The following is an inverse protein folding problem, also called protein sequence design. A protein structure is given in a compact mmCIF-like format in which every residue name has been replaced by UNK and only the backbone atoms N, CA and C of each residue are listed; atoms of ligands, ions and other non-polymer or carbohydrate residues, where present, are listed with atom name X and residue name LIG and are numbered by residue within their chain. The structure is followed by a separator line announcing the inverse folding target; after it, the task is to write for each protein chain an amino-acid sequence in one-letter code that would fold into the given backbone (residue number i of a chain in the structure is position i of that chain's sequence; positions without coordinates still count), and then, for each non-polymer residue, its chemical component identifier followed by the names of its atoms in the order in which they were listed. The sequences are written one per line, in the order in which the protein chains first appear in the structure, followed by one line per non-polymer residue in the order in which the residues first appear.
data_IF_466099863172
#
_entry.id   IF_466099863172
#
_cell.length_a   1.000
_cell.length_b   1.000
_cell.length_c   1.000
_cell.angle_alpha   90.00
_cell.angle_beta   90.00
_cell.angle_gamma   90.00
#
_symmetry.space_group_name_H-M   'P 1'
#
loop_
_entity.id
_entity.type
_entity.pdbx_description
1 polymer ?
#
# COMPACT_ATOMS: atom_id res chain seq x y z
N UNK A 1 12.25 -18.07 9.81
CA UNK A 1 11.99 -18.24 8.24
C UNK A 1 13.63 -17.63 7.70
N UNK A 2 14.28 -18.47 7.24
CA UNK A 2 15.67 -18.24 6.77
C UNK A 2 15.53 -16.88 6.49
N UNK A 3 16.87 -16.08 6.40
CA UNK A 3 16.94 -15.05 5.78
C UNK A 3 18.13 -15.20 4.89
N UNK A 4 17.78 -15.72 3.67
CA UNK A 4 18.28 -16.24 2.68
C UNK A 4 19.14 -14.77 2.11
N UNK A 5 20.35 -14.44 2.00
CA UNK A 5 20.62 -13.64 1.35
C UNK A 5 20.21 -12.86 -0.39
N UNK A 6 19.96 -11.98 -0.46
CA UNK A 6 18.92 -11.75 -1.48
C UNK A 6 17.70 -12.25 -1.83
N UNK A 7 16.77 -12.99 -1.25
CA UNK A 7 15.65 -12.96 -1.01
C UNK A 7 15.03 -12.14 -0.01
N UNK A 8 13.53 -11.44 -0.58
CA UNK A 8 12.95 -10.82 0.37
C UNK A 8 11.22 -10.60 -0.52
N UNK A 9 10.76 -10.03 0.30
CA UNK A 9 9.48 -9.26 -0.22
C UNK A 9 9.57 -8.06 -1.64
N UNK A 10 9.55 -8.28 -2.75
CA UNK A 10 9.62 -7.87 -3.91
C UNK A 10 8.60 -7.85 -4.53
N UNK A 11 7.40 -7.86 -4.30
CA UNK A 11 6.24 -8.02 -5.21
C UNK A 11 6.90 -7.22 -6.20
N UNK A 12 6.33 -7.55 -7.50
CA UNK A 12 5.60 -6.73 -8.61
C UNK A 12 4.66 -5.93 -8.74
N UNK A 13 4.70 -4.52 -9.51
CA UNK A 13 3.30 -4.05 -9.91
C UNK A 13 2.30 -5.05 -9.84
N UNK A 14 2.15 -5.95 -10.98
CA UNK A 14 1.02 -6.89 -11.55
C UNK A 14 0.53 -7.90 -10.07
N UNK A 15 1.54 -8.21 -9.40
CA UNK A 15 1.19 -9.10 -8.39
C UNK A 15 0.93 -8.05 -7.21
N UNK A 16 1.01 -7.14 -6.83
CA UNK A 16 0.38 -6.55 -5.88
C UNK A 16 -0.95 -6.05 -6.24
N UNK A 17 -1.35 -5.86 -7.51
CA UNK A 17 -2.89 -5.15 -7.54
C UNK A 17 -3.14 -6.95 -7.80
N UNK A 18 -2.97 -7.71 -8.93
CA UNK A 18 -3.28 -8.99 -9.32
C UNK A 18 -3.78 -10.48 -8.15
N UNK A 19 -2.58 -10.25 -7.07
CA UNK A 19 -2.62 -11.27 -6.38
C UNK A 19 -3.07 -10.49 -4.86
N UNK A 20 -1.89 -9.27 -4.36
CA UNK A 20 -2.34 -9.28 -2.87
C UNK A 20 -3.98 -8.62 -2.96
N UNK A 21 -4.22 -7.08 -3.88
CA UNK A 21 -4.92 -6.69 -3.62
C UNK A 21 -6.19 -7.22 -3.79
N UNK A 22 -6.42 -7.94 -5.20
CA UNK A 22 -7.63 -8.61 -5.55
C UNK A 22 -8.12 -9.64 -4.60
N UNK A 23 -7.49 -10.73 -3.81
CA UNK A 23 -7.47 -11.67 -3.07
C UNK A 23 -8.13 -11.01 -1.94
N UNK A 24 -7.48 -9.50 -1.59
CA UNK A 24 -7.68 -8.84 -0.43
C UNK A 24 -9.71 -8.96 -0.56
N UNK A 25 -9.27 -8.23 -1.53
CA UNK A 25 -10.88 -7.31 -1.29
C UNK A 25 -11.86 -8.82 -1.54
N UNK A 26 -11.43 -9.60 -2.70
CA UNK A 26 -12.46 -11.10 -2.89
C UNK A 26 -12.21 -11.79 -1.27
N UNK A 27 -11.63 -11.24 -0.07
CA UNK A 27 -11.71 -12.30 1.04
C UNK A 27 -10.78 -13.90 0.71
N UNK A 28 -10.13 -13.70 -0.69
CA UNK A 28 -9.47 -15.19 -0.42
C UNK A 28 -8.08 -15.07 0.12
N UNK A 29 -7.85 -16.22 0.50
CA UNK A 29 -6.42 -16.43 1.12
C UNK A 29 -5.94 -15.32 2.02
N UNK A 30 -7.00 -14.81 2.98
CA UNK A 30 -6.81 -13.83 3.65
C UNK A 30 -5.66 -14.28 5.09
N UNK A 31 -5.62 -15.66 4.82
CA UNK A 31 -4.18 -15.63 6.10
C UNK A 31 -3.01 -15.39 5.60
N UNK A 32 -2.53 -16.04 4.32
CA UNK A 32 -1.40 -15.43 3.46
C UNK A 32 -0.94 -14.29 3.79
N UNK A 33 -2.19 -13.32 2.73
CA UNK A 33 -1.93 -11.50 2.38
C UNK A 33 -1.97 -11.27 3.79
N UNK A 34 -2.36 -11.47 4.77
CA UNK A 34 -2.55 -10.40 5.89
C UNK A 34 -1.28 -10.90 6.73
N UNK A 35 -0.44 -11.83 6.35
CA UNK A 35 0.90 -12.13 7.13
C UNK A 35 1.82 -11.33 6.28
N UNK A 36 1.77 -11.00 5.04
CA UNK A 36 2.61 -10.13 4.05
C UNK A 36 2.31 -8.96 4.02
N UNK A 37 1.03 -8.18 3.96
CA UNK A 37 0.69 -6.81 4.18
C UNK A 37 -0.41 -6.66 5.16
N UNK A 38 -0.17 -5.48 5.83
CA UNK A 38 -1.25 -4.83 6.92
C UNK A 38 -1.93 -4.14 6.51
N UNK A 39 -3.30 -4.18 7.28
CA UNK A 39 -4.32 -3.27 6.62
C UNK A 39 -4.48 -2.04 8.09
N UNK A 40 -3.78 -0.44 7.63
CA UNK A 40 -3.66 0.33 8.26
C UNK A 40 -4.62 1.42 7.74
N UNK A 41 -4.73 2.49 8.63
CA UNK A 41 -5.30 3.75 8.22
C UNK A 41 -3.98 4.76 8.12
N UNK A 42 -3.64 4.63 6.77
CA UNK A 42 -2.58 5.57 6.79
C UNK A 42 -2.59 7.12 7.01
N UNK A 43 -3.66 7.76 6.98
CA UNK A 43 -3.78 8.82 7.24
C UNK A 43 -3.67 9.27 9.36
N UNK A 44 -3.48 8.01 9.84
CA UNK A 44 -3.37 8.44 11.18
C UNK A 44 -2.04 7.87 11.69
N UNK A 45 -0.77 8.30 9.84
CA UNK A 45 0.32 7.80 10.45
C UNK A 45 1.14 8.95 9.78
N UNK A 46 2.41 9.27 10.39
CA UNK A 46 3.90 9.51 10.70
C UNK A 46 4.24 8.74 8.93
N UNK A 47 4.89 8.94 7.66
CA UNK A 47 5.42 8.05 6.56
C UNK A 47 6.54 7.25 7.54
N UNK A 48 7.19 8.25 8.18
CA UNK A 48 8.59 7.15 9.07
C UNK A 48 8.01 6.38 10.16
N UNK A 49 6.72 6.18 11.12
CA UNK A 49 5.82 5.64 11.48
C UNK A 49 5.77 3.99 11.15
N UNK A 50 5.38 4.14 10.06
CA UNK A 50 4.32 3.33 9.17
C UNK A 50 5.43 2.17 8.84
N UNK A 51 7.14 2.49 8.48
CA UNK A 51 7.65 1.47 8.53
C UNK A 51 7.76 0.17 9.71
N UNK A 52 7.07 0.71 11.12
CA UNK A 52 7.32 -0.20 11.99
C UNK A 52 5.97 -0.84 12.26
N UNK A 53 5.00 -0.84 11.34
CA UNK A 53 3.86 -1.16 11.50
C UNK A 53 3.72 -2.41 10.64
N UNK A 54 4.76 -2.59 9.42
CA UNK A 54 5.04 -3.31 8.26
C UNK A 54 5.24 -4.95 8.87
N UNK A 55 4.22 -6.15 8.31
CA UNK A 55 4.60 -7.07 8.60
C UNK A 55 5.72 -7.68 8.33
N UNK A 56 6.28 -7.59 7.09
CA UNK A 56 7.61 -8.05 6.51
C UNK A 56 8.66 -7.05 6.84
N UNK A 57 9.84 -7.33 7.53
CA UNK A 57 11.02 -6.21 7.29
C UNK A 57 11.78 -6.46 5.95
N UNK A 58 11.63 -4.85 5.66
CA UNK A 58 12.06 -4.69 3.99
C UNK A 58 13.66 -4.34 4.22
N UNK A 59 14.30 -4.74 3.13
CA UNK A 59 15.98 -4.57 3.15
C UNK A 59 16.11 -3.62 2.11
N UNK A 60 15.08 -3.23 1.20
CA UNK A 60 15.10 -2.30 -0.03
C UNK A 60 14.15 -0.81 0.66
N UNK A 61 13.44 -0.39 1.78
CA UNK A 61 13.33 1.15 2.60
C UNK A 61 12.05 1.12 1.38
N UNK A 62 11.68 -0.01 0.92
CA UNK A 62 9.63 -0.17 1.01
C UNK A 62 8.92 -0.78 1.61
N UNK A 63 7.59 -0.48 1.90
CA UNK A 63 6.25 -1.09 2.32
C UNK A 63 5.81 -1.08 2.13
N UNK A 64 4.73 -1.95 2.16
CA UNK A 64 3.28 -2.26 1.89
C UNK A 64 2.20 -2.25 2.97
N UNK A 65 1.34 -1.88 2.08
CA UNK A 65 -0.10 -1.47 3.37
C UNK A 65 -1.34 -1.21 2.47
N UNK A 66 -2.49 -2.29 3.29
CA UNK A 66 -3.31 -1.77 2.61
C UNK A 66 -4.11 -0.39 3.45
N UNK A 67 -4.73 0.23 2.45
CA UNK A 67 -5.69 1.15 3.56
C UNK A 67 -6.85 1.52 2.79
N UNK A 68 -7.64 1.50 3.89
CA UNK A 68 -9.25 2.23 3.10
C UNK A 68 -9.02 3.66 2.83
N UNK A 69 -9.30 4.05 1.74
CA UNK A 69 -9.65 5.17 1.12
C UNK A 69 -10.64 6.44 1.97
N UNK A 70 -10.06 7.11 2.96
CA UNK A 70 -10.79 8.18 3.10
C UNK A 70 -11.21 9.03 2.86
N UNK A 71 -12.34 9.54 2.60
CA UNK A 71 -12.69 10.74 2.07
C UNK A 71 -12.82 11.72 2.72
N UNK A 72 -12.57 13.37 2.27
CA UNK A 72 -12.60 14.21 3.27
C UNK A 72 -13.72 14.94 3.49
N UNK A 73 -14.64 14.58 2.66
CA UNK A 73 -16.15 14.84 2.97
C UNK A 73 -16.94 14.64 2.70
N UNK A 74 -18.03 14.04 2.98
CA UNK A 74 -19.11 12.63 2.72
C UNK A 74 -19.77 12.98 1.37
N UNK A 75 -19.73 14.00 0.54
CA UNK A 75 -19.97 14.23 -0.82
C UNK A 75 -18.79 14.65 -1.13
N UNK A 76 -18.91 13.69 -2.45
CA UNK A 76 -17.70 14.01 -3.65
C UNK A 76 -16.56 12.79 -3.34
N UNK A 77 -15.45 12.88 -4.11
CA UNK A 77 -14.41 11.98 -4.58
C UNK A 77 -12.76 12.60 -3.92
N UNK A 78 -12.88 13.64 -3.10
CA UNK A 78 -11.67 14.56 -2.41
C UNK A 78 -11.13 13.46 -0.94
N UNK A 79 -10.28 12.80 -1.17
CA UNK A 79 -9.53 12.22 -0.62
C UNK A 79 -8.97 12.77 0.73
N UNK A 80 -8.86 12.37 2.00
CA UNK A 80 -8.69 13.30 2.96
C UNK A 80 -6.90 12.36 2.95
N UNK A 81 -5.99 13.65 3.53
CA UNK A 81 -4.58 12.82 3.36
C UNK A 81 -3.65 13.88 4.65
N UNK A 82 -4.59 14.62 5.68
CA UNK A 82 -4.16 15.05 6.43
C UNK A 82 -3.22 13.97 7.45
N UNK A 83 -2.20 13.82 7.79
CA UNK A 83 -1.43 13.26 8.84
C UNK A 83 -1.22 13.78 10.56
N UNK A 84 -0.83 13.18 11.20
CA UNK A 84 -0.65 14.21 12.58
C UNK A 84 0.13 15.20 12.55
N UNK A 85 1.20 15.04 11.83
CA UNK A 85 2.56 15.94 11.75
C UNK A 85 2.40 17.04 10.25
N UNK A 86 1.57 16.49 9.13
CA UNK A 86 1.55 16.91 7.74
C UNK A 86 0.49 16.43 6.72
N UNK A 87 0.81 16.38 5.72
CA UNK A 87 -0.24 15.84 4.91
C UNK A 87 1.01 15.13 3.44
N UNK A 88 -0.43 13.53 3.32
CA UNK A 88 0.45 12.90 2.55
C UNK A 88 -0.01 13.73 0.76
N UNK A 89 0.96 13.69 0.59
CA UNK A 89 1.03 14.11 -0.85
C UNK A 89 1.40 13.24 -2.16
N UNK A 90 0.87 13.03 -3.22
CA UNK A 90 0.64 12.53 -4.25
C UNK A 90 2.10 12.60 -5.03
N UNK A 91 3.06 11.72 -5.65
CA UNK A 91 4.61 11.72 -5.94
C UNK A 91 4.35 10.99 -7.31
N UNK A 92 4.62 11.31 -8.40
CA UNK A 92 5.02 10.76 -9.56
C UNK A 92 3.69 10.70 -10.53
N UNK A 93 4.32 10.01 -11.47
CA UNK A 93 2.36 9.57 -12.47
C UNK A 93 2.06 8.86 -11.84
N UNK A 94 0.72 8.26 -12.35
CA UNK A 94 0.10 7.64 -11.87
C UNK A 94 -0.41 6.60 -12.83
N UNK A 95 0.33 5.24 -12.55
CA UNK A 95 0.77 4.45 -12.77
C UNK A 95 -0.70 2.98 -13.01
N UNK A 96 -1.32 3.03 -14.46
CA UNK A 96 -2.22 1.97 -15.06
C UNK A 96 -1.40 0.51 -14.65
N UNK A 97 -2.13 -0.26 -13.55
CA UNK A 97 -1.12 -1.35 -13.53
C UNK A 97 -2.37 -2.79 -13.66
N UNK A 98 -2.37 -3.45 -14.57
CA UNK A 98 -3.02 -4.56 -14.84
C UNK A 98 -2.15 -5.75 -14.17
N UNK A 99 -3.10 -6.70 -13.97
CA UNK A 99 -2.73 -8.56 -13.79
C UNK A 99 -2.24 -8.83 -15.14
N UNK A 100 -0.98 -10.23 -15.03
CA UNK A 100 -0.53 -10.97 -15.85
C UNK A 100 -2.07 -11.18 -16.53
N UNK A 101 -3.28 -11.40 -16.69
CA UNK A 101 -4.17 -12.04 -17.11
C UNK A 101 -4.94 -10.50 -18.09
N UNK A 102 -4.72 -9.57 -17.84
CA UNK A 102 -5.52 -8.25 -18.23
C UNK A 102 -6.57 -7.99 -17.42
N UNK A 103 -7.42 -8.72 -16.63
CA UNK A 103 -8.43 -8.74 -15.92
C UNK A 103 -8.67 -8.06 -15.23
N UNK A 104 -8.09 -7.46 -14.16
CA UNK A 104 -7.83 -6.55 -12.75
C UNK A 104 -6.99 -5.50 -13.46
N UNK A 105 -7.43 -3.78 -13.15
CA UNK A 105 -6.71 -3.41 -13.13
C UNK A 105 -6.82 -2.44 -12.58
N UNK A 106 -6.16 -1.45 -11.33
CA UNK A 106 -6.11 -0.64 -10.79
C UNK A 106 -4.29 0.70 -10.84
N UNK A 107 -5.16 1.85 -10.08
CA UNK A 107 -4.09 3.02 -10.46
C UNK A 107 -3.18 2.74 -9.20
N UNK A 108 -1.49 2.31 -9.51
CA UNK A 108 -1.01 3.10 -8.09
C UNK A 108 -0.27 4.61 -8.57
N UNK A 109 -0.21 4.80 -7.13
CA UNK A 109 0.23 6.40 -7.50
C UNK A 109 1.26 6.19 -5.81
N UNK A 110 2.49 6.69 -6.58
CA UNK A 110 3.69 6.92 -4.37
C UNK A 110 3.14 8.10 -3.86
N UNK A 111 3.56 7.64 -2.82
CA UNK A 111 3.17 8.93 -2.11
C UNK A 111 3.84 9.64 -0.62
N UNK A 112 4.86 10.71 -0.73
CA UNK A 112 5.19 11.15 0.10
C UNK A 112 4.92 12.54 1.16
N UNK A 113 5.64 12.62 1.99
CA UNK A 113 4.82 13.62 2.92
C UNK A 113 5.68 14.72 3.02
N UNK A 114 4.40 15.56 3.01
CA UNK A 114 5.20 17.57 2.77
C UNK A 114 4.85 18.04 4.02
N UNK A 115 6.00 18.25 5.18
CA UNK A 115 5.91 19.59 5.88
C UNK A 115 5.02 20.48 5.79
N UNK A 116 4.57 21.41 6.67
CA UNK A 116 4.08 22.43 6.56
C UNK A 116 4.69 23.43 7.70
#
# INVERSE_FOLDING_TARGET
MEDIVGFGFRPKDDEVVGYYLHNKILGYETSRIDRAIKVVKICDYDPWDLRFESKIESKDLEWYFFSCIEKKYAIGNRQNRKTISGKWKLTGEAVEVKDQLGIWCRTLIRVELRYG
#
